data_IF_437194218068
#
_entry.id   IF_437194218068
#
_cell.length_a   1.000
_cell.length_b   1.000
_cell.length_c   1.000
_cell.angle_alpha   90.00
_cell.angle_beta   90.00
_cell.angle_gamma   90.00
#
_symmetry.space_group_name_H-M   'P 1'
#
loop_
_entity.id
_entity.type
_entity.pdbx_description
1 polymer ?
#
# COMPACT_ATOMS: atom_id res chain seq x y z
N UNK A 1 2.32 7.05 7.60
CA UNK A 1 1.73 6.87 6.95
C UNK A 1 1.25 6.02 6.43
N UNK A 2 -0.26 5.38 6.37
CA UNK A 2 -0.46 4.18 5.90
C UNK A 2 -1.28 4.06 4.41
N UNK A 3 -1.51 3.62 3.77
CA UNK A 3 -2.16 3.84 2.35
C UNK A 3 -2.49 2.70 1.64
N UNK A 4 -3.86 2.38 1.16
CA UNK A 4 -3.97 0.90 0.69
C UNK A 4 -4.68 1.51 -0.55
N UNK A 5 -4.67 1.02 -2.03
CA UNK A 5 -4.76 0.74 -3.41
C UNK A 5 -5.85 -0.68 -3.08
N UNK A 6 -7.07 0.07 -3.70
CA UNK A 6 -8.20 -1.23 -4.19
C UNK A 6 -8.78 -1.08 -5.09
N UNK A 7 -8.30 -1.69 -6.21
CA UNK A 7 -9.73 -1.27 -7.52
C UNK A 7 -8.69 -0.16 -8.07
N UNK A 8 -10.06 0.75 -8.19
CA UNK A 8 -9.85 1.93 -8.75
C UNK A 8 -9.80 3.35 -7.35
N UNK A 9 -10.04 2.76 -6.04
CA UNK A 9 -9.82 3.95 -5.35
C UNK A 9 -8.49 3.26 -4.20
N UNK A 10 -8.12 4.51 -3.49
CA UNK A 10 -7.08 4.70 -2.85
C UNK A 10 -7.90 5.00 -1.64
N UNK A 11 -7.55 4.29 -0.49
CA UNK A 11 -7.67 4.09 0.78
C UNK A 11 -6.71 4.54 1.77
N UNK A 12 -7.47 5.96 2.84
CA UNK A 12 -6.30 6.75 3.48
C UNK A 12 -6.26 7.71 2.63
N UNK A 13 -5.03 8.42 3.12
CA UNK A 13 -3.84 8.09 3.83
C UNK A 13 -4.45 8.41 5.40
N UNK A 14 -3.86 7.41 6.08
CA UNK A 14 -3.90 7.41 7.85
C UNK A 14 -3.01 7.04 8.38
N UNK A 15 -2.46 8.62 9.56
CA UNK A 15 -1.19 8.80 10.31
C UNK A 15 -1.11 7.23 10.99
N UNK A 16 -0.45 6.60 11.05
CA UNK A 16 0.13 5.58 12.20
C UNK A 16 0.52 6.31 13.07
N UNK A 17 0.65 5.55 14.56
CA UNK A 17 1.16 6.13 15.25
C UNK A 17 3.24 6.48 15.11
N UNK A 18 3.67 6.92 15.85
CA UNK A 18 5.24 7.09 15.79
C UNK A 18 5.58 5.36 16.48
N UNK A 19 6.82 4.93 15.98
CA UNK A 19 7.74 4.01 16.21
C UNK A 19 6.63 2.48 16.13
N UNK A 20 6.21 2.41 14.72
CA UNK A 20 5.53 1.25 14.00
C UNK A 20 5.98 0.10 14.40
N UNK A 21 5.31 -0.61 15.30
CA UNK A 21 6.27 -2.16 15.67
C UNK A 21 4.39 -2.97 14.99
N UNK A 22 5.07 -4.06 15.58
CA UNK A 22 3.61 -5.18 15.02
C UNK A 22 2.40 -5.29 16.05
N UNK A 23 2.10 -4.72 16.70
CA UNK A 23 1.53 -4.55 18.15
C UNK A 23 0.13 -3.61 17.37
N UNK A 24 0.79 -1.80 17.31
CA UNK A 24 0.78 -1.24 16.89
C UNK A 24 -0.08 -1.38 15.29
N UNK A 25 0.68 -2.04 14.44
CA UNK A 25 0.04 -2.75 13.08
C UNK A 25 -1.18 -3.40 13.31
N UNK A 26 -0.95 -4.14 14.34
CA UNK A 26 -2.22 -5.32 14.52
C UNK A 26 -3.34 -4.60 14.64
N UNK A 27 -3.07 -3.36 16.35
CA UNK A 27 -4.70 -2.65 16.17
C UNK A 27 -4.79 -1.80 15.22
N UNK A 28 -3.48 -1.22 14.38
CA UNK A 28 -4.11 -0.63 12.95
C UNK A 28 -5.76 -1.67 12.08
N UNK A 29 -4.92 -2.92 12.00
CA UNK A 29 -5.17 -4.10 11.35
C UNK A 29 -6.87 -4.34 11.92
N UNK A 30 -6.99 -4.55 13.51
CA UNK A 30 -8.18 -4.62 13.52
C UNK A 30 -9.48 -3.68 14.11
N UNK A 31 -8.78 -2.48 14.53
CA UNK A 31 -9.45 -1.42 15.25
C UNK A 31 -9.77 0.14 13.72
N UNK A 32 -8.55 -0.02 12.92
CA UNK A 32 -9.22 1.36 12.05
C UNK A 32 -8.89 0.65 11.00
N UNK A 33 -8.39 -0.01 10.06
CA UNK A 33 -8.47 -0.83 8.56
C UNK A 33 -10.00 -0.97 8.39
N UNK A 34 -10.89 -1.54 9.33
CA UNK A 34 -12.10 -1.64 9.25
C UNK A 34 -12.87 -0.61 8.31
N UNK A 35 -12.76 0.80 9.16
CA UNK A 35 -13.83 1.74 9.13
C UNK A 35 -12.91 2.40 8.09
N UNK A 36 -11.65 2.34 7.25
CA UNK A 36 -11.41 2.68 6.48
C UNK A 36 -11.95 1.91 4.80
N UNK A 37 -12.45 0.64 5.20
CA UNK A 37 -13.21 0.08 4.53
C UNK A 37 -14.37 -0.20 4.16
N UNK A 38 -14.81 0.96 5.24
CA UNK A 38 -16.23 0.80 5.36
C UNK A 38 -17.31 0.80 3.86
N UNK A 39 -16.70 1.58 3.42
CA UNK A 39 -17.56 1.75 1.33
C UNK A 39 -17.39 0.91 0.12
N UNK A 40 -16.36 -0.25 1.18
CA UNK A 40 -15.86 -1.34 0.41
C UNK A 40 -16.92 -2.11 0.44
N UNK A 41 -17.68 -2.78 -0.70
CA UNK A 41 -18.68 -3.86 -0.93
C UNK A 41 -18.21 -5.05 -0.25
N UNK A 42 -19.23 -5.86 0.80
CA UNK A 42 -19.00 -7.01 0.94
C UNK A 42 -18.56 -8.09 0.20
N UNK A 43 -19.13 -7.97 -1.06
CA UNK A 43 -18.55 -9.10 -1.86
C UNK A 43 -17.10 -8.72 -2.73
N UNK A 44 -16.65 -7.51 -2.53
CA UNK A 44 -15.19 -7.66 -2.97
C UNK A 44 -14.48 -7.92 -1.56
N UNK A 45 -14.96 -7.45 -0.50
CA UNK A 45 -14.06 -7.27 0.74
C UNK A 45 -13.76 -8.99 0.91
N UNK A 46 -14.94 -9.94 0.29
CA UNK A 46 -14.55 -10.87 0.71
C UNK A 46 -13.53 -11.98 -0.34
N UNK A 47 -13.15 -11.07 -1.90
CA UNK A 47 -13.13 -11.95 -2.40
C UNK A 47 -11.38 -10.92 -2.55
N UNK A 48 -11.15 -9.99 -1.57
CA UNK A 48 -9.86 -9.24 -2.04
C UNK A 48 -8.57 -9.79 -1.26
N UNK A 49 -7.58 -9.67 -1.93
CA UNK A 49 -6.25 -9.63 -1.53
C UNK A 49 -5.43 -9.08 -0.93
N UNK A 50 -5.19 -8.87 0.42
CA UNK A 50 -4.36 -8.05 1.11
C UNK A 50 -2.54 -8.22 0.50
N UNK A 51 -2.29 -7.34 0.47
CA UNK A 51 -0.67 -7.47 0.13
C UNK A 51 0.20 -6.55 0.80
N UNK A 52 0.93 -6.82 1.46
CA UNK A 52 1.90 -5.87 2.60
C UNK A 52 3.55 -6.12 1.97
N UNK A 53 4.30 -5.32 1.92
CA UNK A 53 5.56 -5.22 2.09
C UNK A 53 6.45 -6.20 3.55
N UNK A 54 7.91 -6.27 3.10
CA UNK A 54 8.87 -6.71 3.98
C UNK A 54 9.01 -5.68 5.71
N UNK A 55 7.92 -4.99 5.87
CA UNK A 55 8.69 -4.44 6.95
C UNK A 55 8.61 -4.69 7.81
N UNK A 56 9.42 -4.76 8.99
CA UNK A 56 9.60 -6.15 10.28
C UNK A 56 7.99 -5.96 11.34
N UNK A 57 7.30 -4.88 11.60
CA UNK A 57 6.14 -4.21 12.07
C UNK A 57 4.80 -5.82 10.78
N UNK A 58 5.03 -5.32 9.87
CA UNK A 58 3.89 -6.81 9.24
C UNK A 58 4.38 -8.34 9.26
N UNK A 59 5.83 -8.02 9.95
CA UNK A 59 6.42 -9.95 9.99
C UNK A 59 5.90 -9.93 11.72
N UNK A 60 5.45 -9.60 12.30
CA UNK A 60 5.12 -9.85 13.38
C UNK A 60 4.27 -10.97 13.64
N UNK A 61 4.35 -11.95 14.51
CA UNK A 61 3.66 -13.21 14.70
C UNK A 61 2.19 -13.05 14.60
N UNK A 62 1.32 -12.12 15.88
CA UNK A 62 0.27 -11.91 15.84
C UNK A 62 -0.26 -11.07 14.32
N UNK A 63 0.64 -10.65 13.76
CA UNK A 63 0.12 -9.84 12.31
C UNK A 63 -0.26 -11.01 11.18
N UNK A 64 0.78 -12.31 11.45
CA UNK A 64 0.37 -12.76 10.56
C UNK A 64 -0.92 -13.82 10.81
N UNK A 65 -0.88 -14.29 12.10
CA UNK A 65 -2.29 -15.10 12.70
C UNK A 65 -3.30 -13.91 12.26
N UNK A 66 -3.44 -13.07 12.61
CA UNK A 66 -4.55 -12.40 12.12
C UNK A 66 -5.07 -12.31 11.03
N UNK A 67 -4.35 -12.03 10.15
CA UNK A 67 -3.99 -12.25 8.13
C UNK A 67 -4.80 -13.29 7.67
N UNK A 68 -4.32 -14.74 8.27
CA UNK A 68 -4.51 -15.91 7.92
C UNK A 68 -5.87 -15.94 8.84
N UNK A 69 -6.32 -15.58 9.61
CA UNK A 69 -7.98 -15.27 10.27
C UNK A 69 -8.81 -14.61 8.93
N UNK A 70 -8.30 -13.13 8.96
CA UNK A 70 -9.53 -12.45 8.15
C UNK A 70 -9.38 -12.35 6.81
N UNK A 71 -8.28 -12.91 6.09
CA UNK A 71 -7.83 -12.98 4.48
C UNK A 71 -7.33 -14.89 4.09
N UNK A 72 -8.19 -15.95 4.52
CA UNK A 72 -7.67 -17.09 4.67
C UNK A 72 -6.92 -17.58 3.30
N UNK A 73 -5.83 -17.72 2.97
CA UNK A 73 -4.97 -18.16 1.93
C UNK A 73 -5.28 -17.05 1.09
N UNK A 74 -5.69 -15.88 0.81
CA UNK A 74 -5.30 -14.56 0.16
C UNK A 74 -4.93 -13.14 0.80
N UNK A 75 -3.42 -13.43 1.24
CA UNK A 75 -2.76 -12.38 1.58
C UNK A 75 -1.27 -12.62 1.02
N UNK A 76 -0.35 -11.78 0.53
CA UNK A 76 0.85 -11.73 0.15
C UNK A 76 1.71 -10.76 1.06
N UNK A 77 2.75 -11.22 1.41
CA UNK A 77 4.05 -10.96 2.49
C UNK A 77 4.57 -11.77 3.01
N UNK A 78 5.67 -11.32 3.71
CA UNK A 78 7.12 -12.08 4.26
C UNK A 78 6.36 -13.12 4.97
N UNK A 79 6.54 -14.32 4.69
CA UNK A 79 6.03 -15.76 5.16
C UNK A 79 4.59 -15.96 5.11
N UNK A 80 3.57 -15.45 4.59
CA UNK A 80 2.57 -15.48 3.87
C UNK A 80 2.51 -16.58 3.04
N UNK A 81 1.56 -16.87 3.00
CA UNK A 81 0.65 -17.94 1.63
C UNK A 81 1.26 -17.60 0.52
N UNK A 82 1.29 -16.44 0.01
CA UNK A 82 2.27 -16.13 -1.04
C UNK A 82 3.39 -15.11 -0.39
N UNK A 83 4.98 -15.70 -0.83
CA UNK A 83 5.91 -14.89 -0.32
C UNK A 83 6.24 -13.65 -1.20
N UNK A 84 6.22 -12.26 -0.30
CA UNK A 84 6.57 -11.43 -0.96
C UNK A 84 8.12 -11.07 -1.39
N UNK A 85 8.74 -10.85 -2.27
CA UNK A 85 9.88 -10.51 -2.71
C UNK A 85 10.60 -9.57 -1.54
N UNK A 86 11.82 -9.73 -1.02
CA UNK A 86 12.14 -9.07 -0.43
C UNK A 86 12.92 -7.71 -1.13
N UNK A 87 12.89 -6.25 -1.08
CA UNK A 87 13.46 -5.45 -1.79
C UNK A 87 12.92 -4.94 -3.14
N UNK A 88 11.74 -5.44 -3.67
CA UNK A 88 11.30 -4.96 -4.77
C UNK A 88 9.66 -4.32 -4.54
N UNK A 89 10.33 -3.18 -4.32
CA UNK A 89 9.54 -1.74 -4.39
C UNK A 89 8.91 -1.30 -6.17
N UNK A 90 9.78 -2.13 -6.74
CA UNK A 90 9.47 -2.09 -8.66
C UNK A 90 7.85 -2.84 -8.70
N UNK A 91 7.27 -3.45 -7.52
CA UNK A 91 6.45 -4.58 -7.50
C UNK A 91 5.24 -4.30 -6.86
N UNK A 92 5.68 -3.11 -6.12
CA UNK A 92 4.47 -1.95 -5.52
C UNK A 92 3.99 -1.06 -5.52
N UNK A 93 3.04 -0.57 -6.09
CA UNK A 93 2.10 0.34 -6.49
C UNK A 93 2.35 1.75 -5.79
N UNK A 94 2.39 1.51 -4.56
CA UNK A 94 2.80 2.60 -3.63
C UNK A 94 3.42 3.47 -3.95
N UNK A 95 4.87 2.26 -3.65
CA UNK A 95 6.42 3.00 -4.08
C UNK A 95 7.10 3.42 -4.84
N UNK A 96 6.35 2.69 -6.49
CA UNK A 96 6.62 3.07 -7.42
C UNK A 96 5.75 4.32 -8.48
N UNK A 97 4.81 4.58 -7.64
CA UNK A 97 4.23 5.98 -7.95
C UNK A 97 3.28 6.54 -6.57
N UNK A 98 2.46 6.04 -6.01
CA UNK A 98 1.85 6.70 -5.58
C UNK A 98 2.95 7.88 -4.34
N UNK A 99 3.07 6.80 -3.36
CA UNK A 99 4.46 8.02 -2.67
C UNK A 99 5.41 8.97 -3.51
N UNK A 100 5.78 8.71 -4.87
CA UNK A 100 6.50 9.58 -5.75
C UNK A 100 5.22 10.92 -5.84
N UNK A 101 4.24 10.44 -6.59
CA UNK A 101 2.89 11.74 -7.08
C UNK A 101 2.61 12.55 -5.90
N UNK A 102 2.39 11.53 -4.41
CA UNK A 102 2.13 12.67 -3.26
C UNK A 102 3.27 13.68 -2.73
N UNK A 103 4.64 13.20 -2.79
CA UNK A 103 5.84 13.90 -2.52
C UNK A 103 5.85 15.41 -3.29
N UNK A 104 5.66 15.01 -4.89
CA UNK A 104 5.41 15.88 -5.58
C UNK A 104 5.12 17.07 -5.59
N UNK A 105 3.47 16.53 -5.18
CA UNK A 105 2.45 17.59 -4.89
C UNK A 105 2.53 18.70 -3.48
N UNK A 106 3.24 17.51 -2.24
CA UNK A 106 3.47 17.94 -0.90
C UNK A 106 4.60 19.11 -1.24
N UNK A 107 5.62 19.10 -1.67
CA UNK A 107 6.78 19.80 -1.70
C UNK A 107 6.42 20.60 -3.22
N UNK A 108 5.86 21.33 -3.61
CA UNK A 108 5.83 21.77 -4.59
C UNK A 108 5.77 23.69 -3.76
N UNK A 109 5.63 23.79 -3.02
CA UNK A 109 6.16 25.51 -2.33
C UNK A 109 6.66 24.52 -0.72
N UNK A 110 7.62 25.53 0.13
CA UNK A 110 8.37 25.13 1.17
C UNK A 110 6.93 24.54 2.39
N UNK A 111 7.45 24.22 3.44
CA UNK A 111 6.33 23.73 4.25
C UNK A 111 6.77 23.94 5.58
N UNK A 112 5.98 25.47 6.42
CA UNK A 112 5.92 26.10 7.01
C UNK A 112 5.60 25.47 8.84
N UNK A 113 5.01 24.34 8.87
CA UNK A 113 4.54 23.61 10.02
C UNK A 113 3.78 22.33 9.82
N UNK A 114 3.63 21.85 10.51
CA UNK A 114 3.41 20.21 10.75
C UNK A 114 2.17 20.50 10.30
N UNK A 115 1.04 20.58 10.83
CA UNK A 115 -0.52 21.27 10.69
C UNK A 115 -0.68 21.91 8.81
N UNK A 116 0.12 22.25 8.54
CA UNK A 116 0.46 22.22 6.78
C UNK A 116 0.59 21.21 5.83
N UNK A 117 1.57 20.89 6.47
CA UNK A 117 2.28 19.03 5.99
C UNK A 117 1.05 18.39 5.76
N UNK A 118 0.24 18.09 7.06
CA UNK A 118 -0.74 17.44 6.93
C UNK A 118 -1.94 17.77 6.06
N UNK A 119 -2.22 18.95 5.99
CA UNK A 119 -3.21 19.56 5.19
C UNK A 119 -2.69 19.20 3.56
N UNK A 120 -1.28 19.26 3.37
CA UNK A 120 -0.92 19.51 1.80
C UNK A 120 -0.94 17.20 1.52
N UNK A 121 -0.65 16.62 2.56
CA UNK A 121 -0.58 15.67 2.55
C UNK A 121 -2.45 14.98 1.94
N UNK A 122 -3.18 15.31 3.15
CA UNK A 122 -4.23 15.48 2.42
C UNK A 122 -5.26 15.04 1.18
N UNK A 123 -4.76 17.09 0.76
CA UNK A 123 -4.56 17.59 -0.66
C UNK A 123 -4.36 16.78 -1.97
N UNK A 124 -3.08 15.94 -1.89
CA UNK A 124 -2.63 15.67 -2.49
C UNK A 124 -3.08 14.15 -2.75
N UNK A 125 -3.24 13.38 -1.68
CA UNK A 125 -3.76 12.34 -2.21
C UNK A 125 -5.68 12.22 -2.58
N UNK A 126 -6.44 13.45 -2.08
CA UNK A 126 -7.61 13.56 -2.79
C UNK A 126 -7.18 13.86 -4.39
N UNK A 127 -6.27 14.71 -4.53
CA UNK A 127 -6.03 15.05 -6.40
C UNK A 127 -5.48 13.74 -6.84
N UNK A 128 -5.03 12.81 -6.34
CA UNK A 128 -4.34 11.53 -6.61
C UNK A 128 -5.54 10.48 -6.90
N UNK A 129 -6.53 10.68 -6.31
CA UNK A 129 -7.82 9.51 -6.19
C UNK A 129 -8.60 9.86 -7.56
N UNK A 130 -8.92 11.42 -7.52
CA UNK A 130 -9.52 12.11 -8.13
C UNK A 130 -8.56 11.92 -9.86
N UNK A 131 -7.65 11.78 -10.03
CA UNK A 131 -6.96 11.14 -11.00
C UNK A 131 -7.29 10.32 -12.14
N UNK A 132 -8.16 9.41 -11.07
CA UNK A 132 -8.15 8.14 -11.75
C UNK A 132 -7.38 7.00 -11.88
N UNK A 133 -6.21 6.95 -11.44
CA UNK A 133 -4.45 6.34 -12.02
C UNK A 133 -4.89 5.08 -11.92
N UNK A 134 -5.65 4.47 -11.09
CA UNK A 134 -5.68 3.05 -10.50
C UNK A 134 -5.43 2.34 -11.93
N UNK A 135 -6.19 2.63 -13.16
CA UNK A 135 -6.70 1.78 -14.06
C UNK A 135 -4.69 1.57 -15.14
N UNK A 136 -4.12 2.92 -15.08
CA UNK A 136 -2.57 3.21 -15.31
C UNK A 136 -1.73 2.11 -14.13
N UNK A 137 -1.84 2.28 -13.38
CA UNK A 137 -1.39 1.69 -12.00
C UNK A 137 -1.13 0.23 -12.12
N UNK A 138 -2.53 -0.58 -12.82
CA UNK A 138 -2.87 -1.73 -12.96
C UNK A 138 -2.38 -2.37 -13.88
N UNK A 139 -2.11 -1.89 -14.80
CA UNK A 139 -1.45 -1.46 -16.01
C UNK A 139 0.27 -1.90 -16.09
N UNK A 140 0.46 -1.01 -15.07
CA UNK A 140 1.95 -0.46 -15.32
C UNK A 140 2.50 -2.18 -13.97
N UNK A 141 1.65 -2.17 -13.24
CA UNK A 141 2.03 -3.16 -12.48
C UNK A 141 1.56 -4.61 -13.33
N UNK A 142 1.19 -5.00 -14.01
CA UNK A 142 1.36 -6.06 -14.55
C UNK A 142 2.29 -6.26 -15.69
N UNK A 143 2.91 -5.07 -16.25
CA UNK A 143 4.10 -4.57 -17.54
C UNK A 143 5.31 -5.21 -16.40
N UNK A 144 5.26 -4.48 -15.19
CA UNK A 144 6.46 -4.67 -14.16
C UNK A 144 6.63 -6.16 -13.69
N UNK A 145 5.67 -6.59 -13.53
CA UNK A 145 5.84 -8.06 -13.46
C UNK A 145 6.66 -9.26 -14.78
N UNK A 146 5.78 -8.48 -15.59
CA UNK A 146 5.99 -9.76 -16.77
C UNK A 146 7.51 -8.97 -17.20
N UNK A 147 8.37 -7.76 -17.28
CA UNK A 147 9.60 -7.66 -17.37
C UNK A 147 10.33 -8.10 -16.36
N UNK A 148 10.04 -8.17 -14.71
CA UNK A 148 10.28 -8.69 -14.09
C UNK A 148 10.51 -10.66 -14.05
N UNK A 149 9.57 -11.03 -14.53
CA UNK A 149 9.36 -12.65 -15.32
C UNK A 149 10.75 -12.46 -16.12
N UNK A 150 11.05 -11.98 -17.41
CA UNK A 150 11.70 -11.94 -18.50
C UNK A 150 12.97 -11.56 -17.96
N UNK A 151 13.41 -10.60 -17.30
CA UNK A 151 14.73 -10.59 -16.21
C UNK A 151 15.45 -11.59 -14.97
N UNK A 152 14.17 -12.58 -14.72
CA UNK A 152 14.08 -13.57 -14.03
C UNK A 152 14.62 -12.71 -12.50
N UNK A 153 13.59 -12.09 -12.26
CA UNK A 153 13.94 -11.30 -11.09
C UNK A 153 14.90 -10.49 -10.90
N UNK A 154 15.58 -10.28 -11.70
CA UNK A 154 17.30 -8.99 -11.77
C UNK A 154 16.10 -7.78 -12.03
N UNK A 155 16.92 -6.85 -11.83
CA UNK A 155 16.59 -5.23 -11.56
C UNK A 155 16.19 -5.17 -13.44
N UNK A 156 15.13 -4.46 -13.59
CA UNK A 156 14.34 -4.33 -14.64
C UNK A 156 13.82 -2.82 -15.15
N UNK A 157 14.32 -1.43 -14.30
CA UNK A 157 13.70 -0.33 -14.19
C UNK A 157 14.28 0.25 -16.02
N UNK A 158 14.91 -0.03 -15.93
CA UNK A 158 15.50 0.11 -17.43
C UNK A 158 15.61 -0.44 -18.48
N UNK A 159 14.16 -1.25 -18.45
CA UNK A 159 13.37 -2.31 -19.67
C UNK A 159 12.10 -1.55 -19.43
N UNK A 160 11.42 -0.43 -18.65
CA UNK A 160 9.95 0.30 -18.58
C UNK A 160 9.69 0.90 -19.62
#
# INVERSE_FOLDING_TARGET
MWTGILSDQIIGPFELPDGLNGEVYLDFLQNHLPSLLEDVSLNIYREMWFQQDGCPAHYARSVREYLDEEFPGRWIGRSGPISWPGRSPDLNPLDFFYWGAVKEKVYLKAIESEFELRQRIAEAAEFVNNGRFARKIARSLLKRCRVCIAAEGKHFEHLL
#
